data_IF_647092969799
#
_entry.id   IF_647092969799
#
_cell.length_a   1.000
_cell.length_b   1.000
_cell.length_c   1.000
_cell.angle_alpha   90.00
_cell.angle_beta   90.00
_cell.angle_gamma   90.00
#
_symmetry.space_group_name_H-M   'P 1'
#
loop_
_entity.id
_entity.type
_entity.pdbx_description
1 polymer ?
#
# COMPACT_ATOMS: atom_id res chain seq x y z
N UNK A 1 -0.33 -10.73 -4.13
CA UNK A 1 0.35 -9.21 -3.91
C UNK A 1 -0.73 -8.43 -4.36
N UNK A 2 -1.33 -7.57 -3.08
CA UNK A 2 -2.05 -6.54 -3.03
C UNK A 2 -1.70 -5.22 -4.45
N UNK A 3 -2.88 -5.24 -4.85
CA UNK A 3 -3.14 -3.95 -5.72
C UNK A 3 -4.28 -3.53 -5.87
N UNK A 4 -4.28 -1.85 -5.83
CA UNK A 4 -5.33 -0.99 -5.51
C UNK A 4 -6.09 -1.21 -6.74
N UNK A 5 -7.47 -1.71 -6.98
CA UNK A 5 -8.37 -1.90 -7.87
C UNK A 5 -8.98 -0.12 -8.73
N UNK A 6 -8.46 0.56 -9.39
CA UNK A 6 -8.49 1.77 -9.62
C UNK A 6 -8.17 2.19 -10.80
N UNK A 7 -8.36 2.98 -11.32
CA UNK A 7 -7.51 3.55 -13.08
C UNK A 7 -6.96 2.59 -13.64
N UNK A 8 -5.53 3.04 -13.21
CA UNK A 8 -4.69 2.24 -14.04
C UNK A 8 -4.36 0.88 -13.84
N UNK A 9 -4.70 0.44 -11.62
CA UNK A 9 -4.73 -0.83 -11.17
C UNK A 9 -5.12 -1.49 -11.45
N UNK A 10 -7.03 -1.31 -12.45
CA UNK A 10 -7.41 -2.62 -12.57
C UNK A 10 -7.04 -2.77 -14.02
N UNK A 11 -6.22 -2.10 -14.89
CA UNK A 11 -6.00 -2.40 -16.41
C UNK A 11 -4.69 -3.94 -15.87
N UNK A 12 -3.59 -3.41 -14.65
CA UNK A 12 -2.77 -4.12 -14.69
C UNK A 12 -2.88 -5.10 -13.52
N UNK A 13 -4.16 -5.37 -12.99
CA UNK A 13 -4.88 -6.92 -12.05
C UNK A 13 -5.22 -7.09 -13.97
N UNK A 14 -5.66 -7.13 -14.69
CA UNK A 14 -6.37 -7.67 -15.70
C UNK A 14 -4.89 -8.10 -16.56
N UNK A 15 -4.07 -7.27 -16.92
CA UNK A 15 -2.74 -7.85 -17.53
C UNK A 15 -2.04 -9.08 -16.67
N UNK A 16 -1.67 -8.78 -15.26
CA UNK A 16 -0.90 -9.43 -14.57
C UNK A 16 -1.58 -11.24 -13.96
N UNK A 17 -2.91 -10.82 -14.22
CA UNK A 17 -4.12 -12.16 -14.24
C UNK A 17 -3.75 -13.38 -15.16
N UNK A 18 -3.54 -12.13 -16.45
CA UNK A 18 -3.58 -12.99 -17.84
C UNK A 18 -2.58 -13.52 -18.04
N UNK A 19 -1.33 -12.62 -17.47
CA UNK A 19 0.18 -13.75 -17.57
C UNK A 19 0.82 -15.01 -17.14
N UNK A 20 1.09 -15.54 -17.61
CA UNK A 20 2.03 -16.96 -16.90
C UNK A 20 3.30 -17.35 -17.67
N UNK A 21 3.94 -18.14 -16.65
CA UNK A 21 5.37 -17.63 -16.75
C UNK A 21 5.59 -19.18 -17.86
N UNK A 22 6.94 -19.27 -18.08
CA UNK A 22 7.00 -20.33 -19.22
C UNK A 22 6.19 -21.93 -18.50
N UNK A 23 6.41 -22.03 -17.15
CA UNK A 23 6.15 -22.98 -16.18
C UNK A 23 4.25 -22.63 -15.80
N UNK A 24 3.92 -21.81 -16.41
CA UNK A 24 2.24 -22.08 -15.95
C UNK A 24 2.21 -21.44 -14.70
N UNK A 25 3.18 -20.56 -14.03
CA UNK A 25 2.74 -19.99 -12.60
C UNK A 25 2.44 -18.51 -12.90
N UNK A 26 1.28 -17.94 -12.54
CA UNK A 26 0.94 -16.91 -12.89
C UNK A 26 1.00 -15.93 -11.64
N UNK A 27 0.69 -14.52 -11.47
CA UNK A 27 0.69 -13.98 -9.70
C UNK A 27 -0.72 -14.12 -9.18
N UNK A 28 -0.34 -14.59 -7.74
CA UNK A 28 -1.55 -14.32 -7.30
C UNK A 28 -1.86 -13.01 -6.69
N UNK A 29 -2.70 -12.60 -7.15
CA UNK A 29 -2.92 -11.23 -7.15
C UNK A 29 -4.26 -11.05 -6.31
N UNK A 30 -4.42 -10.03 -5.33
CA UNK A 30 -5.56 -9.76 -4.62
C UNK A 30 -5.68 -8.06 -4.59
N UNK A 31 -7.06 -8.19 -5.70
CA UNK A 31 -7.51 -6.44 -6.08
C UNK A 31 -8.03 -6.02 -4.69
N UNK A 32 -7.39 -4.88 -4.25
CA UNK A 32 -8.34 -4.10 -2.77
C UNK A 32 -9.18 -2.90 -3.76
N UNK A 33 -10.35 -2.90 -3.15
CA UNK A 33 -11.14 -1.65 -3.48
C UNK A 33 -10.77 -0.44 -2.03
N UNK A 34 -10.39 0.76 -1.98
CA UNK A 34 -10.33 1.61 -0.97
C UNK A 34 -11.93 1.73 -0.41
N UNK A 35 -11.83 1.93 1.10
CA UNK A 35 -13.36 1.64 1.37
C UNK A 35 -13.66 3.24 2.12
N UNK A 36 -12.72 3.95 1.95
CA UNK A 36 -12.83 5.68 2.33
C UNK A 36 -11.66 6.43 1.89
N UNK A 37 -11.59 7.81 1.92
CA UNK A 37 -10.90 8.60 1.57
C UNK A 37 -10.06 8.10 2.22
N UNK A 38 -8.57 8.59 1.46
CA UNK A 38 -6.97 9.04 2.18
C UNK A 38 -6.64 8.71 3.64
N UNK A 39 -7.38 9.86 3.90
CA UNK A 39 -7.04 10.76 5.24
C UNK A 39 -8.00 9.56 6.27
N UNK A 40 -9.13 9.18 5.75
CA UNK A 40 -9.81 8.33 6.64
C UNK A 40 -9.39 7.06 7.13
N UNK A 41 -8.47 6.48 6.11
CA UNK A 41 -7.81 5.13 5.80
C UNK A 41 -6.79 5.39 7.11
N UNK A 42 -6.01 6.44 6.65
CA UNK A 42 -4.93 6.86 7.89
C UNK A 42 -4.96 6.95 9.13
N UNK A 43 -5.89 7.74 9.12
CA UNK A 43 -6.58 7.50 10.86
C UNK A 43 -7.12 6.65 11.14
N UNK A 44 -7.93 5.33 10.65
CA UNK A 44 -8.02 4.14 11.17
C UNK A 44 -7.05 3.56 11.64
N UNK A 45 -6.04 3.38 10.79
CA UNK A 45 -4.59 2.83 11.29
C UNK A 45 -3.40 3.53 12.21
N UNK A 46 -3.86 4.70 12.54
CA UNK A 46 -3.07 4.92 13.50
C UNK A 46 -2.51 4.95 14.39
N UNK A 47 -3.48 4.06 15.30
CA UNK A 47 -3.37 3.28 16.13
C UNK A 47 -2.18 2.20 16.14
N UNK A 48 -1.92 1.31 15.03
CA UNK A 48 -1.26 0.50 14.91
C UNK A 48 0.67 0.80 14.79
N UNK A 49 0.57 1.88 13.88
CA UNK A 49 1.67 2.80 13.97
C UNK A 49 1.67 3.39 15.63
N UNK A 50 1.28 3.78 16.01
CA UNK A 50 1.18 4.60 17.27
C UNK A 50 1.85 3.30 18.47
N UNK A 51 1.30 2.24 18.38
CA UNK A 51 1.44 1.74 19.50
C UNK A 51 2.67 -0.07 19.06
N UNK A 52 3.41 0.80 18.24
CA UNK A 52 4.51 0.25 17.53
C UNK A 52 4.27 -1.80 16.46
N UNK A 53 3.00 -1.63 16.49
CA UNK A 53 3.10 -2.89 15.70
C UNK A 53 3.29 -3.07 14.60
N UNK A 54 3.52 -1.63 14.06
CA UNK A 54 4.60 -1.69 12.52
C UNK A 54 6.09 -1.55 13.10
N UNK A 55 6.90 -2.15 12.18
CA UNK A 55 8.04 -2.00 12.40
C UNK A 55 8.72 -1.19 11.25
N UNK A 56 9.60 -0.15 11.19
CA UNK A 56 10.27 0.27 9.93
C UNK A 56 12.00 0.20 9.98
N UNK A 57 12.40 0.57 9.03
CA UNK A 57 13.36 -0.11 9.13
C UNK A 57 14.50 0.85 9.88
N UNK A 58 15.43 0.37 10.08
CA UNK A 58 16.67 0.84 11.33
C UNK A 58 17.87 1.35 10.90
N UNK A 59 17.94 0.62 9.77
CA UNK A 59 19.04 0.71 8.97
C UNK A 59 18.71 1.94 7.79
N UNK A 60 19.71 2.35 7.45
CA UNK A 60 19.63 3.16 6.65
C UNK A 60 19.32 2.46 4.84
N UNK A 61 18.22 2.58 4.67
CA UNK A 61 17.73 2.57 3.22
C UNK A 61 17.52 4.09 2.28
N UNK A 62 17.92 3.66 1.08
CA UNK A 62 17.71 5.23 0.46
C UNK A 62 16.40 5.39 0.00
N UNK A 63 15.59 5.12 0.15
CA UNK A 63 13.81 5.07 -0.02
C UNK A 63 13.47 5.59 1.40
N UNK A 64 14.03 5.55 2.31
CA UNK A 64 13.53 5.89 3.61
C UNK A 64 13.06 7.22 3.82
N UNK A 65 13.92 8.47 3.75
CA UNK A 65 13.81 9.62 3.90
C UNK A 65 12.84 10.42 3.37
N UNK A 66 12.33 9.71 2.26
CA UNK A 66 11.31 10.02 1.13
C UNK A 66 10.33 9.57 2.07
N UNK A 67 10.28 8.26 2.19
CA UNK A 67 8.89 7.62 2.67
C UNK A 67 9.05 8.48 3.62
N UNK A 68 9.64 8.77 4.81
CA UNK A 68 9.15 9.79 6.03
C UNK A 68 8.74 10.62 5.76
N UNK A 69 8.97 11.54 4.82
CA UNK A 69 8.98 12.82 4.51
C UNK A 69 7.40 12.68 3.74
N UNK A 70 7.34 12.00 3.02
CA UNK A 70 5.94 11.63 2.58
C UNK A 70 4.65 11.44 3.69
N UNK A 71 4.96 10.56 4.46
CA UNK A 71 4.34 10.23 5.46
C UNK A 71 3.75 11.18 6.55
N UNK A 72 5.31 11.79 6.86
CA UNK A 72 4.76 13.10 8.15
C UNK A 72 4.22 14.54 7.43
N UNK A 73 4.51 14.34 5.46
CA UNK A 73 4.01 15.30 5.27
C UNK A 73 2.23 15.24 4.99
N UNK A 74 1.67 14.57 5.05
CA UNK A 74 0.38 13.63 4.93
C UNK A 74 -0.48 15.09 5.36
N UNK A 75 -1.72 15.15 5.32
CA UNK A 75 -2.42 15.33 3.90
C UNK A 75 -1.69 16.32 2.68
N UNK A 76 -1.17 17.31 3.55
CA UNK A 76 -0.58 18.39 2.83
C UNK A 76 0.52 18.32 1.58
N UNK A 77 1.18 16.85 1.73
CA UNK A 77 2.56 16.66 0.82
C UNK A 77 1.91 16.33 -0.66
N UNK A 78 2.94 16.74 -1.52
CA UNK A 78 2.85 16.67 -3.23
C UNK A 78 2.52 15.57 -3.61
N UNK A 79 2.97 14.33 -2.82
CA UNK A 79 3.22 12.96 -2.89
C UNK A 79 2.45 11.94 -1.81
N UNK A 80 1.47 11.27 -2.63
CA UNK A 80 0.68 10.65 -1.20
C UNK A 80 0.93 8.62 -1.41
N UNK A 81 1.26 8.34 -2.57
CA UNK A 81 1.44 6.84 -3.19
C UNK A 81 1.94 5.43 -2.18
N UNK A 82 2.73 6.49 -1.54
CA UNK A 82 3.76 5.54 -0.52
C UNK A 82 2.82 5.28 0.61
N UNK A 83 2.27 6.33 1.00
CA UNK A 83 0.96 6.36 2.07
C UNK A 83 -0.64 5.57 2.01
N UNK A 84 -0.49 6.02 0.75
CA UNK A 84 -1.50 4.74 0.66
C UNK A 84 -1.43 3.28 0.38
N UNK A 85 -0.15 3.11 -0.35
CA UNK A 85 -0.16 1.74 -0.50
C UNK A 85 0.60 0.89 1.30
N UNK A 86 0.70 1.93 2.60
CA UNK A 86 0.45 1.65 3.35
C UNK A 86 -0.44 1.41 4.18
N UNK A 87 -1.16 2.03 4.14
CA UNK A 87 -2.92 2.20 4.54
C UNK A 87 -3.52 0.74 3.88
N UNK A 88 -3.33 0.58 2.59
CA UNK A 88 -4.13 -0.38 1.86
C UNK A 88 -3.32 -1.76 2.94
N UNK A 89 -2.10 -2.12 2.71
CA UNK A 89 -1.34 -2.92 3.22
C UNK A 89 -2.31 -3.41 4.97
N UNK A 90 -1.75 -2.74 5.52
CA UNK A 90 -2.40 -2.57 6.92
C UNK A 90 -4.02 -2.77 7.04
N UNK A 91 -4.73 -1.88 6.72
CA UNK A 91 -6.17 -2.09 6.61
C UNK A 91 -5.83 -3.93 6.07
N UNK A 92 -5.84 -4.20 4.94
CA UNK A 92 -5.24 -5.80 4.94
C UNK A 92 -5.18 -6.51 5.46
N UNK A 93 -3.99 -6.60 5.97
CA UNK A 93 -3.36 -7.28 7.53
C UNK A 93 -4.17 -7.05 8.28
N UNK A 94 -4.78 -6.52 8.76
CA UNK A 94 -5.96 -6.78 9.91
C UNK A 94 -7.22 -6.98 10.12
N UNK A 95 -7.42 -7.34 8.90
CA UNK A 95 -8.75 -7.72 8.37
C UNK A 95 -8.65 -9.36 7.95
N UNK A 96 -7.80 -9.88 8.20
CA UNK A 96 -7.47 -10.98 8.16
C UNK A 96 -7.77 -12.10 9.68
#
# INVERSE_FOLDING_TARGET
MLIEDKVSGTQLIQILSAQKDCNGYGFDIEPIKPDADKTSRLMGISAYIENGTLQFPQEEQPWWDEFKKELLSFPGGRYKDQVDALTLCINYAMQQ
#
